data_IF_975768728892
#
_entry.id   IF_975768728892
#
_cell.length_a   1.000
_cell.length_b   1.000
_cell.length_c   1.000
_cell.angle_alpha   90.00
_cell.angle_beta   90.00
_cell.angle_gamma   90.00
#
_symmetry.space_group_name_H-M   'P 1'
#
loop_
_entity.id
_entity.type
_entity.pdbx_description
1 polymer ?
#
# COMPACT_ATOMS: atom_id res chain seq x y z
N UNK A 1 -0.83 2.34 -16.16
CA UNK A 1 0.01 2.53 -18.12
C UNK A 1 1.19 1.57 -17.09
N UNK A 2 2.14 1.16 -17.87
CA UNK A 2 3.26 1.10 -17.81
C UNK A 2 4.25 1.90 -18.54
N UNK A 3 5.72 1.85 -18.47
CA UNK A 3 5.74 2.75 -19.25
C UNK A 3 6.76 1.97 -20.26
N UNK A 4 6.85 2.93 -21.46
CA UNK A 4 6.81 2.08 -22.88
C UNK A 4 8.35 1.96 -22.95
N UNK A 5 9.38 2.44 -22.47
CA UNK A 5 10.61 2.29 -22.68
C UNK A 5 11.48 3.15 -23.54
N UNK A 6 10.43 4.42 -23.67
CA UNK A 6 11.03 5.53 -24.78
C UNK A 6 12.40 6.30 -24.05
N UNK A 7 13.11 5.66 -22.91
CA UNK A 7 14.63 6.17 -22.62
C UNK A 7 15.48 5.66 -22.51
N UNK A 8 14.81 4.22 -22.18
CA UNK A 8 15.63 3.32 -22.10
C UNK A 8 16.85 2.67 -22.48
N UNK A 9 17.01 3.42 -23.65
CA UNK A 9 18.12 2.78 -24.43
C UNK A 9 18.71 3.92 -25.18
N UNK A 10 18.90 5.14 -24.44
CA UNK A 10 19.27 5.95 -24.83
C UNK A 10 20.88 6.63 -24.35
N UNK A 11 21.68 6.43 -25.43
CA UNK A 11 23.23 6.97 -25.19
C UNK A 11 23.50 8.32 -24.12
N UNK A 12 24.30 8.97 -23.69
CA UNK A 12 24.54 9.62 -22.72
C UNK A 12 24.63 10.64 -23.21
N UNK A 13 24.35 11.12 -24.72
CA UNK A 13 24.62 12.06 -25.66
C UNK A 13 23.40 12.31 -25.32
N UNK A 14 22.69 11.59 -26.19
CA UNK A 14 21.62 11.36 -26.75
C UNK A 14 20.01 12.32 -24.97
N UNK A 15 20.36 11.50 -24.55
CA UNK A 15 19.93 11.63 -22.95
C UNK A 15 20.42 13.58 -22.19
N UNK A 16 21.62 13.81 -22.77
CA UNK A 16 22.36 15.45 -22.55
C UNK A 16 21.14 16.09 -23.33
N UNK A 17 21.34 15.81 -24.80
CA UNK A 17 20.63 17.16 -25.35
C UNK A 17 18.96 17.16 -25.28
N UNK A 18 18.21 15.83 -24.53
CA UNK A 18 16.73 15.94 -24.14
C UNK A 18 16.99 16.82 -22.84
N UNK A 19 17.40 16.85 -21.96
CA UNK A 19 17.58 17.28 -20.49
C UNK A 19 17.47 18.71 -20.43
N UNK A 20 18.56 19.43 -22.04
CA UNK A 20 18.34 20.61 -22.32
C UNK A 20 17.17 20.93 -22.13
N UNK A 21 15.73 20.43 -23.05
CA UNK A 21 14.81 20.69 -23.20
C UNK A 21 14.07 20.51 -22.09
N UNK A 22 13.73 19.38 -21.68
CA UNK A 22 12.66 19.14 -20.31
C UNK A 22 13.44 18.55 -18.92
N UNK A 23 13.20 19.35 -17.69
CA UNK A 23 14.09 18.20 -16.48
C UNK A 23 13.52 16.41 -16.85
N UNK A 24 14.62 15.71 -16.69
CA UNK A 24 14.17 13.94 -16.76
C UNK A 24 13.74 13.86 -15.45
N UNK A 25 13.42 12.76 -15.44
CA UNK A 25 12.93 12.20 -14.30
C UNK A 25 14.13 10.26 -14.25
N UNK A 26 14.11 9.81 -12.90
CA UNK A 26 15.18 8.99 -12.93
C UNK A 26 14.14 7.92 -12.91
N UNK A 27 14.27 6.67 -12.93
CA UNK A 27 13.77 5.16 -13.63
C UNK A 27 14.64 4.36 -12.93
N UNK A 28 14.04 3.17 -12.38
CA UNK A 28 14.47 1.71 -12.84
C UNK A 28 14.47 0.73 -13.50
N UNK A 29 15.35 0.50 -14.30
CA UNK A 29 15.18 -0.45 -15.68
C UNK A 29 15.19 -1.96 -13.99
N UNK A 30 14.20 -2.87 -14.90
CA UNK A 30 13.30 -3.48 -13.91
C UNK A 30 13.71 -5.28 -15.07
N UNK A 31 14.02 -6.31 -14.45
CA UNK A 31 14.61 -7.22 -15.01
C UNK A 31 13.25 -8.05 -15.86
N UNK A 32 13.64 -8.68 -16.74
CA UNK A 32 12.63 -9.80 -17.33
C UNK A 32 12.41 -10.87 -16.44
N UNK A 33 12.04 -10.75 -15.09
CA UNK A 33 11.39 -11.62 -14.28
C UNK A 33 10.13 -11.42 -13.50
N UNK A 34 9.68 -12.60 -12.85
CA UNK A 34 9.35 -12.63 -11.51
C UNK A 34 9.73 -12.26 -10.15
N UNK A 35 8.88 -11.47 -9.76
CA UNK A 35 8.99 -11.38 -7.99
C UNK A 35 8.10 -12.05 -7.43
N UNK A 36 7.77 -12.82 -6.65
CA UNK A 36 7.16 -13.22 -5.51
C UNK A 36 7.14 -13.09 -3.91
N UNK A 37 6.62 -13.13 -3.73
CA UNK A 37 6.07 -12.89 -2.26
C UNK A 37 4.94 -13.74 -1.29
N UNK A 38 5.54 -14.38 -0.48
CA UNK A 38 4.19 -14.67 0.87
C UNK A 38 3.56 -13.92 1.77
N UNK A 39 2.39 -13.56 1.32
CA UNK A 39 1.92 -12.04 2.38
C UNK A 39 1.25 -12.63 3.56
N UNK A 40 1.55 -11.97 4.94
CA UNK A 40 1.04 -12.59 5.89
C UNK A 40 -0.15 -12.79 5.98
N UNK A 41 -1.26 -11.97 5.64
CA UNK A 41 -3.01 -12.25 5.38
C UNK A 41 -3.80 -12.61 4.01
N UNK A 42 -2.71 -12.13 3.25
CA UNK A 42 -3.51 -12.26 1.65
C UNK A 42 -2.95 -13.58 0.94
N UNK A 43 -1.93 -14.37 1.50
CA UNK A 43 -1.31 -15.11 1.33
C UNK A 43 -0.05 -15.33 0.01
N UNK A 44 -0.18 -16.35 -1.28
CA UNK A 44 1.23 -15.87 -2.14
C UNK A 44 0.15 -14.81 -2.84
N UNK A 45 1.57 -14.45 -3.38
CA UNK A 45 1.51 -12.88 -4.39
C UNK A 45 2.76 -12.89 -5.86
N UNK A 46 2.70 -12.91 -6.85
CA UNK A 46 3.63 -12.33 -8.00
C UNK A 46 3.36 -11.43 -8.72
N UNK A 47 4.20 -10.72 -8.84
CA UNK A 47 4.49 -10.27 -10.73
C UNK A 47 5.10 -10.08 -11.21
N UNK A 48 5.27 -10.18 -12.62
CA UNK A 48 6.50 -10.18 -13.55
C UNK A 48 6.49 -8.76 -13.67
N UNK A 49 7.72 -8.62 -13.28
CA UNK A 49 8.17 -6.89 -13.14
C UNK A 49 8.30 -6.33 -15.09
N UNK A 50 8.93 -6.75 -15.40
CA UNK A 50 8.68 -6.13 -17.17
C UNK A 50 7.47 -6.39 -17.71
N UNK A 51 6.59 -7.13 -17.48
CA UNK A 51 5.46 -7.09 -17.98
C UNK A 51 4.16 -6.27 -17.19
N UNK A 52 4.03 -6.34 -16.48
CA UNK A 52 3.17 -5.89 -15.02
C UNK A 52 3.36 -4.47 -14.83
N UNK A 53 4.47 -4.16 -14.32
CA UNK A 53 5.43 -2.63 -14.11
C UNK A 53 6.30 -1.58 -14.94
N UNK A 54 6.87 -2.28 -15.52
CA UNK A 54 7.87 -1.62 -16.45
C UNK A 54 9.03 -0.62 -15.52
N UNK A 55 9.22 0.15 -16.00
CA UNK A 55 10.37 0.27 -15.52
C UNK A 55 9.92 2.12 -14.71
N UNK A 56 10.07 1.57 -13.40
CA UNK A 56 9.11 2.65 -12.22
C UNK A 56 10.15 3.71 -11.71
N UNK A 57 9.27 4.84 -11.80
CA UNK A 57 10.22 6.33 -11.19
C UNK A 57 10.86 5.99 -9.82
N UNK A 58 12.18 6.14 -9.81
CA UNK A 58 12.62 6.44 -8.39
C UNK A 58 12.94 7.79 -8.28
N UNK A 59 13.12 8.63 -8.72
CA UNK A 59 12.90 10.04 -8.80
C UNK A 59 12.16 10.93 -9.73
N UNK A 60 11.26 12.02 -9.35
CA UNK A 60 10.16 12.88 -10.29
C UNK A 60 11.28 13.65 -10.84
N UNK A 61 10.66 14.34 -11.54
CA UNK A 61 11.41 15.27 -12.77
C UNK A 61 11.40 17.05 -12.15
N UNK A 62 10.42 16.97 -10.94
CA UNK A 62 10.12 17.98 -9.83
C UNK A 62 11.33 17.85 -8.62
N UNK A 63 12.48 16.82 -8.81
CA UNK A 63 13.12 16.83 -8.13
C UNK A 63 12.90 15.40 -6.63
N UNK A 64 11.41 15.57 -6.65
CA UNK A 64 11.06 14.29 -5.27
C UNK A 64 11.50 12.89 -5.53
N UNK A 65 11.43 12.26 -4.67
CA UNK A 65 12.06 10.78 -4.42
C UNK A 65 10.53 10.11 -4.76
N UNK A 66 9.98 9.13 -5.58
CA UNK A 66 9.09 8.22 -5.53
C UNK A 66 8.97 7.24 -4.74
N UNK A 67 7.73 7.45 -4.01
CA UNK A 67 7.08 6.29 -2.88
C UNK A 67 7.80 5.25 -2.94
N UNK A 68 8.42 4.35 -4.11
CA UNK A 68 8.99 3.43 -3.97
C UNK A 68 10.03 3.06 -3.50
N UNK A 69 10.90 4.29 -4.04
CA UNK A 69 12.11 4.46 -3.05
C UNK A 69 12.42 4.90 -1.78
N UNK A 70 11.40 6.02 -1.45
CA UNK A 70 11.34 6.58 -0.01
C UNK A 70 10.80 5.23 0.84
N UNK A 71 9.84 4.42 0.68
CA UNK A 71 9.38 3.97 1.45
C UNK A 71 10.17 2.64 1.93
N UNK A 72 11.24 1.98 0.98
CA UNK A 72 12.34 1.26 1.25
C UNK A 72 13.10 1.46 2.04
N UNK A 73 14.13 2.87 1.54
CA UNK A 73 15.00 3.19 2.55
C UNK A 73 14.39 3.53 3.83
N UNK A 74 13.77 4.26 4.22
CA UNK A 74 12.97 4.74 5.31
C UNK A 74 12.58 2.96 6.31
N UNK A 75 12.15 2.41 6.08
CA UNK A 75 11.51 1.36 6.51
C UNK A 75 12.88 0.52 6.83
N UNK A 76 13.50 0.60 5.64
CA UNK A 76 14.92 -0.08 6.51
C UNK A 76 15.77 0.71 7.42
N UNK A 77 15.86 1.86 7.23
CA UNK A 77 16.79 2.71 8.42
C UNK A 77 15.75 3.00 9.66
N UNK A 78 14.99 2.43 9.52
CA UNK A 78 13.69 2.84 10.93
C UNK A 78 13.78 1.27 11.53
N UNK A 79 14.22 0.40 10.93
CA UNK A 79 14.56 -1.35 11.15
C UNK A 79 13.06 -1.86 10.94
N UNK A 80 11.47 -1.14 10.27
CA UNK A 80 10.35 -1.71 10.45
C UNK A 80 10.51 -3.67 10.38
N UNK A 81 9.66 -4.54 11.16
CA UNK A 81 10.08 -5.56 10.90
C UNK A 81 8.64 -6.22 10.11
N UNK A 82 7.56 -5.30 10.33
CA UNK A 82 6.14 -6.09 9.70
C UNK A 82 5.72 -4.71 9.00
N UNK A 83 5.15 -4.61 7.80
CA UNK A 83 4.48 -3.75 7.37
C UNK A 83 3.31 -3.66 6.64
N UNK A 84 2.41 -3.33 7.69
CA UNK A 84 0.61 -3.53 7.22
C UNK A 84 0.12 -2.18 6.94
N UNK A 85 -0.33 -2.17 5.41
CA UNK A 85 -1.21 -1.69 4.83
C UNK A 85 -2.15 -2.06 4.11
N UNK A 86 -2.60 -1.27 3.45
CA UNK A 86 -4.21 -1.30 1.96
C UNK A 86 -4.26 -2.26 1.05
N UNK A 87 -4.58 -3.27 1.11
CA UNK A 87 -3.91 -4.37 -0.66
C UNK A 87 -4.61 -3.68 -1.32
N UNK A 88 -4.64 -2.20 -1.80
CA UNK A 88 -4.37 -1.37 -3.01
C UNK A 88 -2.70 -1.14 -3.06
N UNK A 89 -1.93 -1.26 -2.48
CA UNK A 89 -0.19 -1.56 -2.34
C UNK A 89 0.22 -2.72 -2.48
N UNK A 90 -0.68 -4.43 -2.61
CA UNK A 90 -0.53 -5.17 -2.66
C UNK A 90 0.77 -5.45 -3.98
N UNK A 91 0.01 -4.62 -5.41
CA UNK A 91 0.89 -5.05 -6.13
C UNK A 91 2.56 -3.95 -6.09
N UNK A 92 2.38 -3.08 -5.07
CA UNK A 92 4.23 -2.41 -5.40
C UNK A 92 5.09 -3.49 -4.29
N UNK A 93 4.37 -3.79 -3.87
CA UNK A 93 5.46 -5.04 -2.61
C UNK A 93 6.60 -5.59 -3.82
N UNK A 94 5.79 -6.29 -4.83
CA UNK A 94 6.95 -7.12 -5.52
C UNK A 94 8.37 -5.97 -6.47
N UNK A 95 8.12 -4.79 -6.79
CA UNK A 95 8.70 -3.66 -7.36
C UNK A 95 9.60 -2.89 -5.73
N UNK A 96 9.23 -3.19 -4.53
CA UNK A 96 9.85 -3.09 -3.17
C UNK A 96 10.80 -3.89 -2.91
N UNK A 97 10.43 -4.56 -2.90
CA UNK A 97 11.45 -6.44 -2.50
C UNK A 97 12.37 -6.57 -4.16
N UNK A 98 12.36 -6.13 -4.88
CA UNK A 98 13.59 -5.44 -5.80
C UNK A 98 14.46 -4.55 -5.32
N UNK A 99 14.00 -3.93 -4.80
CA UNK A 99 14.96 -2.00 -4.47
C UNK A 99 15.39 -2.91 -3.39
N UNK A 100 14.62 -3.63 -2.64
CA UNK A 100 15.65 -4.70 -1.42
C UNK A 100 16.63 -5.27 -1.56
N UNK A 101 16.46 -5.98 -2.52
CA UNK A 101 17.39 -6.50 -3.27
C UNK A 101 18.66 -5.68 -3.76
N UNK A 102 18.54 -5.07 -4.74
CA UNK A 102 19.05 -4.00 -5.81
C UNK A 102 20.18 -3.43 -4.00
N UNK A 103 19.64 -2.59 -3.20
CA UNK A 103 20.38 -2.10 -2.30
C UNK A 103 20.75 -2.65 -1.25
N UNK A 104 20.85 -4.47 -1.39
CA UNK A 104 21.44 -5.52 -0.14
C UNK A 104 20.51 -5.22 1.06
N UNK A 105 19.32 -4.91 1.46
CA UNK A 105 18.52 -4.94 3.02
C UNK A 105 17.56 -5.72 2.88
N UNK A 106 17.40 -6.42 4.32
CA UNK A 106 16.43 -7.02 4.60
C UNK A 106 14.99 -6.70 4.41
N UNK A 107 14.44 -7.02 3.77
CA UNK A 107 12.79 -6.48 3.57
C UNK A 107 12.07 -6.95 5.02
N UNK A 108 11.21 -6.42 5.18
CA UNK A 108 10.09 -6.87 6.53
C UNK A 108 9.32 -7.83 5.56
N UNK A 109 8.48 -8.17 7.07
CA UNK A 109 7.74 -9.18 6.40
C UNK A 109 6.25 -8.34 5.90
N UNK A 110 5.80 -8.45 4.63
CA UNK A 110 4.16 -7.91 4.49
C UNK A 110 2.67 -8.35 4.65
N UNK A 111 1.97 -7.60 5.38
CA UNK A 111 0.57 -7.78 5.45
C UNK A 111 -0.07 -6.66 4.68
N UNK A 112 -1.08 -7.64 4.01
CA UNK A 112 -2.10 -6.49 3.31
C UNK A 112 -3.46 -6.29 3.62
N UNK A 113 -3.80 -5.78 3.86
CA UNK A 113 -5.75 -5.73 5.01
C UNK A 113 -6.54 -5.28 3.68
N UNK A 114 -7.64 -5.71 3.66
CA UNK A 114 -8.70 -5.78 2.22
C UNK A 114 -8.76 -4.30 2.76
N UNK A 115 -10.13 -3.51 1.78
CA UNK A 115 -10.41 -1.99 1.56
C UNK A 115 -11.76 -1.89 1.96
N UNK A 116 -12.18 -0.99 2.87
CA UNK A 116 -13.73 -0.61 3.10
C UNK A 116 -14.17 0.08 1.83
N UNK A 117 -15.35 -0.56 1.55
CA UNK A 117 -16.03 -0.43 0.58
C UNK A 117 -17.08 0.38 1.09
N UNK A 118 -18.29 1.17 0.17
CA UNK A 118 -19.57 1.41 0.46
C UNK A 118 -20.73 0.19 0.01
N UNK A 119 -21.82 -0.02 0.58
CA UNK A 119 -22.35 -1.14 0.33
C UNK A 119 -22.80 -1.01 -1.24
N UNK A 120 -22.70 -0.06 -2.21
CA UNK A 120 -22.72 -0.04 -3.83
C UNK A 120 -21.53 -0.17 -4.37
N UNK A 121 -20.30 -0.29 -3.41
CA UNK A 121 -19.47 -0.99 -4.01
C UNK A 121 -17.97 -0.63 -4.38
N UNK A 122 -18.40 1.16 -3.89
CA UNK A 122 -17.61 2.67 -4.09
C UNK A 122 -16.11 2.14 -2.93
N UNK A 123 -15.24 2.42 -3.41
CA UNK A 123 -13.83 2.47 -2.72
C UNK A 123 -14.48 3.80 -1.56
N UNK A 124 -14.62 3.31 -0.40
CA UNK A 124 -14.41 4.86 0.68
C UNK A 124 -12.90 5.70 0.12
N UNK A 125 -13.48 7.23 0.13
CA UNK A 125 -12.50 8.13 -0.34
C UNK A 125 -12.85 8.88 0.63
N UNK A 126 -11.64 9.89 1.14
CA UNK A 126 -11.97 11.13 1.80
C UNK A 126 -12.56 12.03 1.22
N UNK A 127 -13.05 11.90 -0.08
CA UNK A 127 -13.97 12.48 -0.74
C UNK A 127 -15.33 12.22 -0.63
N UNK A 128 -15.52 11.14 -0.30
CA UNK A 128 -16.98 11.26 1.00
C UNK A 128 -17.03 11.97 1.99
N UNK A 129 -17.12 12.65 2.23
CA UNK A 129 -16.93 13.79 3.28
C UNK A 129 -17.33 13.46 4.68
N UNK A 130 -18.63 12.90 4.92
CA UNK A 130 -19.70 11.84 5.82
C UNK A 130 -18.73 10.65 6.38
N UNK A 131 -17.44 10.14 5.79
CA UNK A 131 -17.03 8.82 6.21
C UNK A 131 -15.16 9.62 6.93
N UNK A 132 -15.07 11.08 6.94
CA UNK A 132 -13.92 11.64 7.69
C UNK A 132 -13.55 10.76 9.33
N UNK A 133 -12.47 11.05 9.82
CA UNK A 133 -12.43 10.64 11.16
C UNK A 133 -12.90 11.83 11.64
N UNK A 134 -13.01 13.04 11.20
CA UNK A 134 -13.57 14.14 11.93
C UNK A 134 -15.07 14.45 11.88
N UNK A 135 -15.66 14.14 10.99
CA UNK A 135 -17.47 13.58 10.90
C UNK A 135 -17.41 12.69 11.66
N UNK A 136 -17.11 10.92 12.03
CA UNK A 136 -17.25 10.29 12.68
C UNK A 136 -17.55 10.38 13.88
N UNK A 137 -15.99 11.42 14.87
CA UNK A 137 -16.18 11.83 16.28
C UNK A 137 -17.07 12.45 16.37
N UNK A 138 -17.68 13.43 15.72
CA UNK A 138 -18.68 14.36 15.87
C UNK A 138 -19.94 13.36 16.24
N UNK A 139 -19.83 12.32 15.75
CA UNK A 139 -21.15 11.54 16.62
C UNK A 139 -20.59 10.56 16.68
N UNK A 140 -19.70 9.76 17.29
CA UNK A 140 -19.56 8.85 17.78
C UNK A 140 -17.98 8.76 18.77
N UNK A 141 -17.59 8.20 19.87
CA UNK A 141 -16.59 8.15 20.44
C UNK A 141 -15.38 7.76 19.94
N UNK A 142 -14.32 7.89 20.44
CA UNK A 142 -13.26 6.21 19.47
C UNK A 142 -13.80 5.29 20.17
N UNK A 143 -13.72 4.93 21.37
CA UNK A 143 -14.02 3.20 21.59
C UNK A 143 -15.26 2.86 20.80
N UNK A 144 -16.57 3.31 20.79
CA UNK A 144 -17.52 3.34 19.43
C UNK A 144 -16.49 2.94 18.10
N UNK A 145 -16.22 4.25 18.19
CA UNK A 145 -15.14 4.07 16.16
C UNK A 145 -14.96 2.50 15.96
N UNK A 146 -13.09 2.87 17.06
CA UNK A 146 -12.89 1.02 17.38
C UNK A 146 -13.67 0.12 17.54
N UNK A 147 -14.71 -0.11 17.78
CA UNK A 147 -15.82 -0.92 18.60
C UNK A 147 -16.24 -1.52 16.59
N UNK A 148 -16.70 -0.25 16.23
CA UNK A 148 -17.22 -0.81 14.79
C UNK A 148 -16.06 -1.04 13.52
N UNK A 149 -14.87 -0.61 13.99
CA UNK A 149 -13.78 -0.87 12.77
C UNK A 149 -13.37 -2.55 13.59
N UNK A 150 -13.50 -3.38 14.42
CA UNK A 150 -13.25 -4.14 14.81
C UNK A 150 -14.01 -5.04 14.36
N UNK A 151 -15.86 -4.73 14.55
CA UNK A 151 -16.49 -5.58 13.75
C UNK A 151 -15.97 -5.93 12.62
N UNK A 152 -15.50 -5.00 11.70
CA UNK A 152 -15.84 -5.03 10.04
C UNK A 152 -14.34 -6.23 10.25
N UNK A 153 -13.74 -5.90 10.80
CA UNK A 153 -12.06 -6.85 11.08
C UNK A 153 -12.13 -8.03 11.55
N UNK A 154 -13.67 -8.56 12.29
CA UNK A 154 -13.96 -9.85 12.26
C UNK A 154 -13.20 -9.84 14.01
N UNK A 155 -13.15 -8.73 14.53
CA UNK A 155 -12.43 -9.08 16.01
C UNK A 155 -13.21 -8.99 16.84
N UNK A 156 -14.21 -7.82 16.95
CA UNK A 156 -15.46 -7.74 17.58
C UNK A 156 -17.19 -7.78 17.30
N UNK A 157 -17.32 -9.22 17.08
CA UNK A 157 -18.76 -9.31 16.66
C UNK A 157 -20.11 -8.95 17.33
N UNK A 158 -19.79 -8.10 18.65
CA UNK A 158 -20.98 -7.23 19.16
C UNK A 158 -20.68 -5.52 18.32
N UNK A 159 -20.06 -5.13 17.64
CA UNK A 159 -19.65 -3.91 17.84
C UNK A 159 -19.77 -2.96 19.02
N UNK A 160 -19.81 -3.33 19.91
CA UNK A 160 -19.79 -2.68 21.26
C UNK A 160 -18.38 -1.67 21.45
N UNK A 161 -18.54 -0.83 22.22
CA UNK A 161 -17.13 -0.21 22.48
C UNK A 161 -16.12 -0.75 22.98
N UNK A 162 -14.44 -0.69 22.29
CA UNK A 162 -13.45 -1.49 22.59
C UNK A 162 -12.39 -0.16 22.61
N UNK A 163 -11.19 -0.71 23.28
CA UNK A 163 -10.03 0.44 23.41
C UNK A 163 -8.61 -0.75 22.06
N UNK A 164 -8.20 0.42 21.68
CA UNK A 164 -7.14 -0.86 20.52
C UNK A 164 -6.48 -2.05 21.87
N UNK A 165 -6.52 -1.64 22.88
CA UNK A 165 -4.84 -2.38 23.85
C UNK A 165 -6.20 -3.70 24.73
N UNK A 166 -7.44 -3.46 24.55
CA UNK A 166 -8.20 -4.76 25.16
C UNK A 166 -8.75 -5.10 23.70
N UNK A 167 -8.65 -5.02 22.50
CA UNK A 167 -8.35 -5.83 21.50
C UNK A 167 -7.06 -6.83 21.27
N UNK A 168 -5.75 -6.30 21.69
CA UNK A 168 -4.56 -6.42 21.93
C UNK A 168 -4.37 -8.32 22.07
N UNK A 169 -4.99 -8.80 23.24
CA UNK A 169 -5.08 -10.37 23.25
C UNK A 169 -6.20 -11.37 22.51
N UNK A 170 -6.24 -10.30 22.06
CA UNK A 170 -7.80 -11.20 20.78
C UNK A 170 -7.39 -11.73 19.56
N UNK A 171 -6.21 -10.59 18.77
CA UNK A 171 -5.81 -9.75 17.73
C UNK A 171 -5.16 -11.15 17.04
N UNK A 172 -6.22 -12.03 15.98
CA UNK A 172 -5.75 -12.92 14.91
C UNK A 172 -6.31 -12.30 13.88
N UNK A 173 -4.84 -12.88 12.77
CA UNK A 173 -5.01 -13.00 11.31
C UNK A 173 -5.86 -13.58 10.83
N UNK A 174 -6.43 -14.82 11.53
CA UNK A 174 -6.60 -15.54 10.59
C UNK A 174 -8.84 -15.14 10.64
N UNK A 175 -8.67 -14.45 11.71
CA UNK A 175 -10.22 -13.79 12.25
C UNK A 175 -10.01 -12.03 11.40
N UNK A 176 -9.58 -11.63 10.60
CA UNK A 176 -9.56 -10.57 9.78
C UNK A 176 -9.78 -11.40 8.15
N UNK A 177 -10.93 -10.67 7.21
CA UNK A 177 -11.25 -11.13 6.66
C UNK A 177 -10.11 -11.03 5.55
N UNK A 178 -10.01 -11.97 4.15
CA UNK A 178 -9.40 -11.52 3.21
C UNK A 178 -9.60 -10.68 1.96
N UNK A 179 -11.31 -10.47 1.78
CA UNK A 179 -11.69 -9.95 0.57
C UNK A 179 -11.73 -8.54 1.35
N UNK A 180 -12.71 -7.78 0.59
CA UNK A 180 -12.69 -6.20 0.37
C UNK A 180 -14.08 -6.02 1.32
N UNK A 181 -14.24 -5.17 2.65
CA UNK A 181 -15.01 -5.58 3.30
C UNK A 181 -15.94 -4.34 3.44
N UNK A 182 -17.54 -4.80 3.03
CA UNK A 182 -18.92 -3.64 2.37
C UNK A 182 -18.96 -3.39 3.86
N UNK A 183 -19.33 -2.01 3.99
CA UNK A 183 -19.62 -1.22 5.18
C UNK A 183 -21.04 -1.99 5.04
N UNK A 184 -21.57 -1.68 6.16
CA UNK A 184 -22.93 -2.00 6.28
C UNK A 184 -23.73 -0.73 6.51
N UNK A 185 -25.15 -0.60 6.28
CA UNK A 185 -25.77 0.69 6.09
C UNK A 185 -25.68 0.68 7.33
N UNK A 186 -26.10 2.25 8.11
CA UNK A 186 -26.37 2.67 9.17
C UNK A 186 -25.20 2.04 10.25
N UNK A 187 -24.05 1.68 9.77
CA UNK A 187 -22.74 1.30 11.14
C UNK A 187 -22.44 2.63 11.54
N UNK A 188 -22.15 3.35 10.93
CA UNK A 188 -21.23 4.56 10.68
C UNK A 188 -22.56 5.83 11.24
N UNK A 189 -23.41 5.98 10.91
CA UNK A 189 -24.52 6.86 11.14
C UNK A 189 -25.67 6.01 11.45
#
# INVERSE_FOLDING_TARGET
MVYPGTCRDLTPEQASERAKIRPSADRLRVPDREIAFEDGHLGPYAEHLARDCGDFLLRRSDGLWAYQLAVVVDDASMRVTQVVRGSDLLSSTPRQLYLYELLRLTPPKFYHVPLLLSPDGRRLSKRDGDLSLDALLSHSTPGELIGKLAYLAGLNPSAKPRTPESLLAEFDWERVPCEDIFVPTGLFF
#
